data_IF_344794819799
#
_entry.id   IF_344794819799
#
_cell.length_a   1.000
_cell.length_b   1.000
_cell.length_c   1.000
_cell.angle_alpha   90.00
_cell.angle_beta   90.00
_cell.angle_gamma   90.00
#
_symmetry.space_group_name_H-M   'P 1'
#
loop_
_entity.id
_entity.type
_entity.pdbx_description
1 polymer ?
#
# COMPACT_ATOMS: atom_id res chain seq x y z
N UNK A 1 11.55 21.44 4.54
CA UNK A 1 11.55 21.45 6.08
C UNK A 1 11.10 19.78 5.52
N UNK A 2 11.04 18.95 6.80
CA UNK A 2 10.40 17.52 6.73
C UNK A 2 9.37 17.57 7.10
N UNK A 3 8.55 16.44 6.69
CA UNK A 3 7.48 16.66 6.49
C UNK A 3 6.99 16.14 8.09
N UNK A 4 5.75 16.90 8.91
CA UNK A 4 5.46 16.31 9.95
C UNK A 4 4.70 14.80 9.89
N UNK A 5 4.43 13.97 10.46
CA UNK A 5 4.00 12.89 10.60
C UNK A 5 2.33 13.18 10.48
N UNK A 6 1.99 14.28 11.21
CA UNK A 6 0.71 15.03 11.96
C UNK A 6 0.19 15.10 10.48
N UNK A 7 1.27 15.25 9.47
CA UNK A 7 0.38 16.50 8.12
C UNK A 7 0.49 15.36 7.20
N UNK A 8 0.77 14.52 7.28
CA UNK A 8 1.08 13.11 6.11
C UNK A 8 -0.27 12.94 5.59
N UNK A 9 -0.25 12.67 4.37
CA UNK A 9 -1.45 11.84 4.02
C UNK A 9 -1.78 10.39 4.67
N UNK A 10 -0.89 9.88 4.55
CA UNK A 10 -0.92 8.41 4.97
C UNK A 10 -1.53 8.59 6.30
N UNK A 11 -1.01 9.22 7.10
CA UNK A 11 -1.04 9.69 8.92
C UNK A 11 -2.97 10.32 8.78
N UNK A 12 -3.18 11.00 7.75
CA UNK A 12 -4.48 11.63 8.68
C UNK A 12 -5.51 10.53 7.82
N UNK A 13 -5.30 9.68 6.49
CA UNK A 13 -5.97 8.92 6.18
C UNK A 13 -6.46 7.26 7.22
N UNK A 14 -5.37 7.51 7.11
CA UNK A 14 -5.33 6.05 8.60
C UNK A 14 -6.15 6.30 9.61
N UNK A 15 -5.77 7.60 10.12
CA UNK A 15 -6.74 7.91 11.30
C UNK A 15 -8.14 8.28 10.98
N UNK A 16 -8.72 8.79 10.39
CA UNK A 16 -10.10 9.28 9.51
C UNK A 16 -10.76 7.70 8.87
N UNK A 17 -9.71 6.53 9.17
CA UNK A 17 -10.19 5.19 8.43
C UNK A 17 -10.83 4.82 10.08
N UNK A 18 -9.61 4.64 11.22
CA UNK A 18 -10.26 4.32 12.31
C UNK A 18 -11.40 4.89 13.07
N UNK A 19 -11.48 6.34 12.67
CA UNK A 19 -12.57 7.00 13.32
C UNK A 19 -13.81 6.54 12.78
N UNK A 20 -13.72 6.50 11.48
CA UNK A 20 -14.82 6.02 10.39
C UNK A 20 -15.51 4.74 10.93
N UNK A 21 -14.46 3.85 11.34
CA UNK A 21 -15.12 2.89 12.14
C UNK A 21 -15.17 2.84 13.07
N UNK A 22 -15.45 3.63 13.84
CA UNK A 22 -16.09 4.29 15.24
C UNK A 22 -14.87 3.50 16.55
N UNK A 23 -13.59 3.73 16.06
CA UNK A 23 -12.54 3.13 17.22
C UNK A 23 -12.24 4.88 17.59
N UNK A 24 -11.93 4.77 19.32
CA UNK A 24 -11.53 5.90 20.00
C UNK A 24 -9.83 5.78 20.18
N UNK A 25 -9.19 7.20 19.24
CA UNK A 25 -7.95 7.14 19.17
C UNK A 25 -7.32 7.97 20.27
N UNK A 26 -7.03 7.77 21.98
CA UNK A 26 -6.77 8.30 22.75
C UNK A 26 -5.36 9.29 22.36
N UNK A 27 -4.09 8.17 21.78
CA UNK A 27 -2.98 8.30 21.78
C UNK A 27 -2.07 7.91 20.35
N UNK A 28 -1.47 8.70 19.88
CA UNK A 28 -0.56 8.35 18.87
C UNK A 28 0.75 8.57 18.83
N UNK A 29 1.77 7.75 19.11
CA UNK A 29 2.90 8.10 19.34
C UNK A 29 3.98 7.25 18.17
N UNK A 30 4.72 8.39 17.26
CA UNK A 30 5.73 8.12 16.23
C UNK A 30 7.15 7.65 17.06
N UNK A 31 7.51 6.12 17.23
CA UNK A 31 8.31 5.48 16.76
C UNK A 31 9.70 5.72 16.48
N UNK A 32 9.11 5.43 15.11
CA UNK A 32 9.91 5.78 13.52
C UNK A 32 9.35 6.24 12.88
N UNK A 33 9.92 7.00 11.74
CA UNK A 33 9.74 7.62 10.38
C UNK A 33 10.46 7.79 9.18
N UNK A 34 10.75 6.86 8.43
CA UNK A 34 11.64 6.77 7.04
C UNK A 34 10.91 8.12 5.95
N UNK A 35 11.65 8.94 5.84
CA UNK A 35 11.38 10.02 4.59
C UNK A 35 12.09 9.73 3.71
N UNK A 36 11.56 10.38 2.61
CA UNK A 36 12.33 10.33 1.23
C UNK A 36 13.59 11.66 0.78
N UNK A 37 13.93 11.77 -0.10
CA UNK A 37 14.97 12.94 -0.34
C UNK A 37 14.39 14.10 -0.05
N UNK A 38 12.34 14.62 -0.75
CA UNK A 38 11.87 15.59 -0.46
C UNK A 38 11.47 15.80 1.36
N UNK A 39 11.72 15.19 2.24
CA UNK A 39 11.40 15.05 3.46
C UNK A 39 9.68 14.37 3.73
N UNK A 40 9.25 13.80 2.47
CA UNK A 40 7.60 13.45 2.74
C UNK A 40 7.79 11.77 3.48
N UNK A 41 6.73 11.49 4.50
CA UNK A 41 6.85 10.30 5.34
C UNK A 41 6.70 8.98 4.27
N UNK A 42 7.51 8.43 4.39
CA UNK A 42 7.32 7.18 3.33
C UNK A 42 6.84 5.95 4.09
N UNK A 43 7.27 5.49 5.33
CA UNK A 43 6.89 4.56 6.25
C UNK A 43 6.87 5.82 7.60
N UNK A 44 5.93 4.84 8.71
CA UNK A 44 6.05 4.89 10.28
C UNK A 44 5.47 3.84 11.14
N UNK A 45 6.48 3.58 12.11
CA UNK A 45 6.15 2.76 13.02
C UNK A 45 5.19 3.47 14.02
N UNK A 46 4.10 3.31 14.87
CA UNK A 46 3.36 4.12 15.32
C UNK A 46 2.85 2.81 16.81
N UNK A 47 3.32 4.11 18.03
CA UNK A 47 2.25 3.40 19.19
C UNK A 47 0.90 3.82 19.14
N UNK A 48 -0.15 2.69 19.17
CA UNK A 48 -0.97 3.16 19.07
C UNK A 48 -2.03 3.17 20.43
N UNK A 49 -2.57 4.23 21.17
CA UNK A 49 -3.64 3.72 22.18
C UNK A 49 -5.00 3.92 21.95
N UNK A 50 -5.87 3.16 21.53
CA UNK A 50 -7.19 2.44 20.61
C UNK A 50 -8.42 2.03 21.28
N UNK A 51 -9.36 2.22 21.22
CA UNK A 51 -10.54 1.43 21.79
C UNK A 51 -11.67 1.41 20.62
N UNK A 52 -12.25 -0.04 20.56
CA UNK A 52 -13.24 -0.39 19.69
C UNK A 52 -14.15 -0.02 20.20
N UNK A 53 -15.56 0.07 19.13
CA UNK A 53 -17.04 0.12 19.72
C UNK A 53 -17.26 -0.84 20.61
N UNK A 54 -16.98 -1.66 20.74
CA UNK A 54 -17.18 -2.35 21.73
C UNK A 54 -16.63 -2.33 23.40
N UNK A 55 -15.08 -1.20 23.27
CA UNK A 55 -14.68 -0.83 24.41
C UNK A 55 -13.42 -1.46 24.50
N UNK A 56 -13.15 -2.71 23.89
CA UNK A 56 -11.84 -3.24 24.17
C UNK A 56 -10.68 -2.95 23.33
N UNK A 57 -9.37 -2.78 24.01
CA UNK A 57 -8.13 -2.53 22.99
C UNK A 57 -8.16 -3.64 21.94
N UNK A 58 -7.13 -2.63 21.16
CA UNK A 58 -6.67 -3.47 20.26
C UNK A 58 -4.69 -3.85 20.40
N UNK A 59 -4.45 -4.52 19.29
CA UNK A 59 -2.94 -4.16 19.47
C UNK A 59 -1.95 -2.97 19.11
N UNK A 60 -1.18 -2.68 19.93
CA UNK A 60 -0.74 -0.92 20.02
C UNK A 60 -0.08 -0.41 18.73
N UNK A 61 0.93 -1.18 18.62
CA UNK A 61 1.89 -1.33 17.13
C UNK A 61 1.18 -1.49 15.62
N UNK A 62 1.43 -0.25 15.04
CA UNK A 62 0.68 0.19 13.92
C UNK A 62 1.97 0.32 12.60
N UNK A 63 2.21 -0.47 11.92
CA UNK A 63 3.14 -0.22 10.90
C UNK A 63 1.99 1.02 9.67
N UNK A 64 3.00 2.05 9.90
CA UNK A 64 1.92 3.22 8.93
C UNK A 64 2.66 2.87 7.40
N UNK A 65 2.30 2.36 6.43
CA UNK A 65 2.84 1.96 5.10
C UNK A 65 2.12 2.86 3.96
N UNK A 66 0.75 2.92 4.40
CA UNK A 66 0.02 3.62 3.23
C UNK A 66 -0.68 3.08 2.06
N UNK A 67 -0.98 3.14 0.89
CA UNK A 67 -2.21 2.63 -0.11
C UNK A 67 -1.17 1.89 -1.14
N UNK A 68 -1.05 0.88 -1.83
CA UNK A 68 -0.49 0.20 -2.53
C UNK A 68 -1.40 -0.23 -4.03
N UNK A 69 -0.65 -0.49 -5.19
CA UNK A 69 -1.74 -0.81 -5.85
C UNK A 69 -0.93 -2.32 -6.77
N UNK A 70 -1.86 -3.15 -6.65
CA UNK A 70 -0.79 -4.41 -7.40
C UNK A 70 -1.75 -4.89 -8.65
N UNK A 71 -0.55 -4.88 -9.78
CA UNK A 71 -1.28 -5.13 -11.28
C UNK A 71 -1.16 -6.43 -11.83
N UNK A 72 -2.50 -7.22 -11.64
CA UNK A 72 -2.49 -8.47 -12.68
C UNK A 72 -2.20 -8.49 -14.40
N UNK A 73 -0.72 -8.23 -14.45
CA UNK A 73 -0.21 -7.97 -16.07
C UNK A 73 -0.42 -9.59 -17.03
N UNK A 74 -1.69 -9.61 -17.69
CA UNK A 74 -2.20 -10.72 -18.38
C UNK A 74 -2.25 -10.94 -19.78
N UNK A 75 -1.35 -11.52 -20.03
CA UNK A 75 -1.35 -11.37 -22.06
C UNK A 75 -1.77 -12.74 -22.63
N UNK A 76 -2.07 -12.54 -24.01
CA UNK A 76 -2.37 -14.14 -24.55
C UNK A 76 -1.86 -13.94 -25.86
N UNK A 77 -1.25 -14.98 -26.22
CA UNK A 77 -0.46 -15.59 -27.19
C UNK A 77 -1.65 -15.26 -28.42
N UNK A 78 -0.90 -14.15 -29.80
CA UNK A 78 -1.99 -14.19 -30.67
C UNK A 78 -2.11 -15.60 -31.95
N UNK A 79 -0.83 -16.18 -32.01
CA UNK A 79 -0.89 -17.81 -32.14
C UNK A 79 -1.59 -19.34 -31.69
N UNK A 80 -1.10 -19.10 -30.38
CA UNK A 80 -1.11 -20.45 -29.52
C UNK A 80 -3.31 -20.16 -28.99
N UNK A 81 -3.21 -18.87 -28.49
CA UNK A 81 -4.19 -18.21 -27.75
C UNK A 81 -4.36 -18.69 -26.49
N UNK A 82 -3.40 -18.85 -25.95
CA UNK A 82 -2.99 -19.51 -24.71
C UNK A 82 -2.51 -17.82 -23.96
N UNK A 83 -3.08 -18.19 -22.34
CA UNK A 83 -3.21 -16.96 -21.48
C UNK A 83 -2.34 -17.29 -20.92
N UNK A 84 -1.26 -16.18 -20.25
CA UNK A 84 -0.28 -15.81 -19.33
C UNK A 84 -0.38 -14.73 -18.18
N UNK A 85 0.53 -15.09 -17.16
CA UNK A 85 0.16 -14.00 -16.31
C UNK A 85 1.54 -13.90 -16.02
N UNK A 86 2.20 -11.97 -16.08
CA UNK A 86 3.32 -11.89 -15.46
C UNK A 86 3.32 -11.71 -14.23
N UNK A 87 4.93 -12.54 -13.71
CA UNK A 87 5.18 -12.50 -12.54
C UNK A 87 6.74 -11.33 -13.05
N UNK A 88 6.89 -10.88 -11.65
CA UNK A 88 8.52 -10.39 -10.94
C UNK A 88 9.12 -11.13 -10.24
N UNK A 89 10.37 -11.42 -10.32
CA UNK A 89 10.66 -12.40 -9.25
C UNK A 89 11.98 -11.74 -8.24
N UNK A 90 11.80 -11.51 -7.20
CA UNK A 90 12.14 -11.07 -6.20
C UNK A 90 12.60 -11.41 -5.28
N UNK A 91 13.72 -11.00 -4.25
CA UNK A 91 13.93 -11.38 -2.57
C UNK A 91 13.30 -10.29 -1.94
N UNK A 92 12.76 -10.95 -0.98
CA UNK A 92 12.42 -10.68 0.16
C UNK A 92 12.84 -10.50 1.19
N UNK A 93 12.77 -9.76 2.33
CA UNK A 93 13.38 -8.99 3.61
C UNK A 93 12.94 -10.35 4.39
N UNK A 94 12.05 -10.75 4.29
CA UNK A 94 11.18 -11.11 5.41
C UNK A 94 11.23 -12.49 6.06
N UNK A 95 12.24 -13.70 4.94
CA UNK A 95 12.98 -14.72 5.24
C UNK A 95 13.73 -14.68 3.92
N UNK A 96 14.09 -13.42 3.35
CA UNK A 96 15.50 -14.10 2.09
C UNK A 96 14.87 -15.02 1.13
N UNK A 97 13.72 -15.37 0.86
CA UNK A 97 13.42 -16.28 0.00
C UNK A 97 13.06 -15.54 -1.22
N UNK A 98 13.21 -15.78 -2.26
CA UNK A 98 13.16 -15.44 -3.71
C UNK A 98 11.73 -15.71 -3.81
N UNK A 99 10.62 -14.84 -4.18
CA UNK A 99 9.29 -14.94 -4.76
C UNK A 99 8.55 -14.52 -6.07
N UNK A 100 7.99 -15.07 -6.45
CA UNK A 100 7.22 -14.74 -7.32
C UNK A 100 5.56 -14.21 -7.28
N UNK A 101 5.71 -12.86 -7.50
CA UNK A 101 4.91 -11.37 -7.18
C UNK A 101 4.46 -10.61 -8.31
N UNK A 102 3.24 -10.12 -8.37
CA UNK A 102 2.92 -8.95 -8.99
C UNK A 102 3.19 -8.21 -9.44
N UNK A 103 3.61 -6.89 -10.34
CA UNK A 103 4.05 -5.80 -10.48
C UNK A 103 3.28 -4.88 -9.62
N UNK A 104 3.79 -3.80 -8.25
CA UNK A 104 3.22 -3.11 -7.00
C UNK A 104 4.09 -2.34 -6.56
N UNK A 105 4.04 -1.41 -6.17
CA UNK A 105 4.38 -0.42 -5.97
C UNK A 105 3.25 0.96 -5.20
N UNK A 106 3.79 1.79 -4.22
CA UNK A 106 2.92 2.47 -3.29
C UNK A 106 2.36 3.72 -4.14
N UNK A 107 1.64 4.45 -3.70
CA UNK A 107 0.68 5.89 -3.72
C UNK A 107 1.24 6.92 -3.55
N UNK A 108 2.13 7.01 -2.79
CA UNK A 108 2.68 7.97 -2.18
C UNK A 108 2.08 9.47 -1.89
N UNK A 109 2.94 10.20 -2.70
CA UNK A 109 2.35 11.46 -3.32
C UNK A 109 1.10 11.82 -4.21
N UNK A 110 1.34 9.98 -5.36
CA UNK A 110 0.25 10.53 -6.26
C UNK A 110 -0.96 9.61 -5.82
N UNK A 111 -2.43 9.94 -6.21
CA UNK A 111 -3.18 9.78 -5.66
C UNK A 111 -4.31 8.57 -6.81
N UNK A 112 -3.89 8.74 -8.31
CA UNK A 112 -4.39 8.00 -9.02
C UNK A 112 -3.61 6.56 -9.17
N UNK A 113 -4.36 5.58 -8.81
CA UNK A 113 -3.98 4.12 -8.54
C UNK A 113 -3.82 3.63 -10.22
N UNK A 114 -4.34 3.90 -11.35
CA UNK A 114 -3.79 3.78 -12.27
C UNK A 114 -2.86 4.26 -12.97
N UNK A 115 -2.23 5.67 -12.52
CA UNK A 115 -1.25 6.39 -13.30
C UNK A 115 0.26 5.32 -12.36
N UNK A 116 -0.24 5.34 -10.69
CA UNK A 116 0.86 4.34 -10.14
C UNK A 116 1.13 3.15 -11.66
N UNK A 117 -0.18 2.08 -11.19
CA UNK A 117 0.42 1.04 -11.53
C UNK A 117 0.47 0.51 -12.65
N UNK A 118 0.33 1.98 -14.02
CA UNK A 118 0.90 1.90 -15.48
C UNK A 118 2.48 1.87 -14.82
N UNK A 119 3.20 2.96 -14.40
CA UNK A 119 4.27 3.32 -13.91
C UNK A 119 5.14 2.20 -13.57
N UNK A 120 4.66 1.43 -12.49
CA UNK A 120 4.89 0.62 -11.58
C UNK A 120 4.95 -0.94 -12.58
N UNK A 121 4.28 -1.19 -13.89
CA UNK A 121 4.21 -2.67 -15.08
C UNK A 121 5.55 -1.96 -15.10
N UNK A 122 5.58 -0.53 -15.88
CA UNK A 122 6.67 -0.22 -16.89
C UNK A 122 8.13 -0.54 -15.96
N UNK A 123 8.68 0.47 -14.59
CA UNK A 123 9.24 0.40 -13.92
C UNK A 123 10.29 -1.32 -13.68
N UNK A 124 9.16 -2.54 -13.57
CA UNK A 124 9.67 -3.57 -12.98
C UNK A 124 9.53 -4.63 -14.34
N UNK A 125 8.66 -4.55 -15.70
CA UNK A 125 8.91 -5.19 -16.15
C UNK A 125 9.16 -4.94 -17.70
N UNK A 126 9.70 -3.67 -17.84
CA UNK A 126 9.43 -2.80 -19.23
C UNK A 126 8.05 -2.51 -20.18
N UNK A 127 7.40 -3.16 -19.88
CA UNK A 127 5.60 -2.93 -20.99
C UNK A 127 5.08 -1.63 -20.60
N UNK A 128 4.87 -1.26 -21.40
CA UNK A 128 4.11 -0.11 -21.60
C UNK A 128 2.61 -0.43 -21.56
N UNK A 129 1.98 -0.28 -20.51
CA UNK A 129 0.34 0.47 -20.75
C UNK A 129 0.15 1.59 -20.34
N UNK A 130 -1.25 1.58 -20.57
CA UNK A 130 -1.67 2.71 -20.93
C UNK A 130 -2.96 3.00 -19.88
N UNK A 131 -3.53 3.63 -19.27
CA UNK A 131 -4.39 3.93 -18.39
C UNK A 131 -5.88 3.41 -18.85
N UNK A 132 -6.31 3.66 -20.11
CA UNK A 132 -6.90 3.25 -20.37
C UNK A 132 -7.43 1.29 -20.74
N UNK A 133 -5.89 0.60 -20.51
CA UNK A 133 -6.03 -0.38 -20.47
C UNK A 133 -6.25 -1.29 -19.18
N UNK A 134 -6.43 -0.54 -18.12
CA UNK A 134 -6.45 -0.64 -17.09
C UNK A 134 -7.91 -0.89 -16.78
N UNK A 135 -8.12 -2.19 -15.68
CA UNK A 135 -9.53 -2.75 -15.04
C UNK A 135 -9.45 -2.90 -13.81
N UNK A 136 -9.86 -1.96 -12.82
CA UNK A 136 -10.36 -1.98 -11.11
C UNK A 136 -10.74 -3.28 -11.16
N UNK A 137 -10.30 -4.34 -10.25
CA UNK A 137 -10.97 -5.48 -10.28
C UNK A 137 -12.15 -4.98 -8.76
N UNK A 138 -11.25 -3.98 -8.13
CA UNK A 138 -12.47 -3.68 -6.33
C UNK A 138 -12.83 -2.39 -6.52
N UNK A 139 -13.65 -1.54 -5.93
CA UNK A 139 -13.77 -0.54 -5.86
C UNK A 139 -13.26 0.06 -4.26
N UNK A 140 -12.86 -1.12 -3.68
CA UNK A 140 -12.66 -1.17 -2.19
C UNK A 140 -11.43 -1.84 -2.12
N UNK A 141 -10.26 -0.71 -1.18
CA UNK A 141 -9.17 -1.65 -1.08
C UNK A 141 -8.82 -2.98 -0.35
N UNK A 142 -8.54 -3.85 -0.71
CA UNK A 142 -7.90 -5.16 0.50
C UNK A 142 -6.93 -4.66 1.30
N UNK A 143 -6.87 -5.19 2.72
CA UNK A 143 -6.00 -4.98 3.54
C UNK A 143 -5.02 -6.13 3.74
N UNK A 144 -4.11 -6.84 3.09
CA UNK A 144 -3.39 -8.14 3.31
C UNK A 144 -2.61 -8.72 4.84
N UNK A 145 -2.11 -7.35 5.44
CA UNK A 145 -1.68 -7.46 6.94
C UNK A 145 -2.59 -6.88 8.20
N UNK A 146 -4.03 -7.04 8.09
CA UNK A 146 -4.93 -6.39 8.86
C UNK A 146 -4.26 -5.86 10.76
N UNK A 147 -3.62 -7.12 11.41
CA UNK A 147 -2.70 -7.31 12.84
C UNK A 147 -1.84 -6.10 12.79
N UNK A 148 -1.16 -5.42 11.89
CA UNK A 148 -0.14 -4.54 12.15
C UNK A 148 0.43 -3.49 11.20
N UNK A 149 -0.76 -3.16 10.24
CA UNK A 149 -0.20 -2.68 9.10
C UNK A 149 -1.83 -1.93 8.41
N UNK A 150 -1.22 -0.95 7.68
CA UNK A 150 -2.50 0.01 7.61
C UNK A 150 -2.40 0.18 5.80
N UNK A 151 -2.01 -1.16 5.44
CA UNK A 151 -1.36 -1.43 3.66
C UNK A 151 -2.97 -1.41 3.26
N UNK A 152 -3.20 -0.93 2.21
CA UNK A 152 -4.16 -1.14 1.45
C UNK A 152 -4.31 -1.08 0.26
N UNK A 153 -4.55 -2.30 -0.59
CA UNK A 153 -4.13 -2.61 -1.59
C UNK A 153 -5.51 -2.99 -2.84
N UNK A 154 -5.13 -1.85 -4.20
CA UNK A 154 -5.72 -2.02 -4.83
C UNK A 154 -5.45 -2.71 -6.03
#
# INVERSE_FOLDING_TARGET
>A
MAEELTDSHKFNLWKSRLEKNGMDVHRVDELYSRRNGKGEVLFSLLYTDATTPEGNKIPPICFLKGEVVCVLVCFIDSVTKEKYLLLVRQRRICDGSLTYEHPAGMLDSERDAAEVAAREVWEETGIQVRKDQLIALHEEPYYPSTGTSDEAMY
#
